data_IF_494046963464
#
_entry.id   IF_494046963464
#
_cell.length_a   1.000
_cell.length_b   1.000
_cell.length_c   1.000
_cell.angle_alpha   90.00
_cell.angle_beta   90.00
_cell.angle_gamma   90.00
#
_symmetry.space_group_name_H-M   'P 1'
#
loop_
_entity.id
_entity.type
_entity.pdbx_description
1 polymer ?
#
# COMPACT_ATOMS: atom_id res chain seq x y z
N UNK A 1 11.34 -6.91 15.03
CA UNK A 1 10.82 -6.63 16.62
C UNK A 1 11.00 -7.65 17.62
N UNK A 2 11.74 -8.86 16.85
CA UNK A 2 12.35 -9.93 17.90
C UNK A 2 13.14 -9.32 18.49
N UNK A 3 14.62 -8.67 18.31
CA UNK A 3 14.90 -8.09 19.29
C UNK A 3 14.88 -7.14 20.46
N UNK A 4 13.80 -6.39 20.50
CA UNK A 4 13.01 -5.86 21.36
C UNK A 4 11.60 -6.15 21.85
N UNK A 5 11.52 -7.78 21.93
CA UNK A 5 9.78 -7.77 22.20
C UNK A 5 9.83 -7.82 23.25
N UNK A 6 10.89 -8.17 24.57
CA UNK A 6 10.94 -8.26 25.93
C UNK A 6 10.37 -6.58 26.35
N UNK A 7 10.78 -5.97 25.88
CA UNK A 7 10.13 -4.47 26.19
C UNK A 7 8.59 -3.84 26.05
N UNK A 8 8.54 -5.00 24.94
CA UNK A 8 7.61 -4.61 24.11
C UNK A 8 5.96 -5.82 24.74
N UNK A 9 5.11 -5.09 24.57
CA UNK A 9 4.09 -5.62 25.31
C UNK A 9 3.31 -6.68 24.35
N UNK A 10 3.43 -8.13 24.32
CA UNK A 10 3.00 -8.93 23.03
C UNK A 10 1.56 -8.78 22.51
N UNK A 11 0.63 -8.31 23.31
CA UNK A 11 -0.53 -8.33 22.93
C UNK A 11 -1.09 -7.00 22.51
N UNK A 12 -0.44 -5.68 23.25
CA UNK A 12 -1.05 -4.57 22.75
C UNK A 12 -0.03 -4.22 21.60
N UNK A 13 1.17 -4.64 21.76
CA UNK A 13 2.10 -3.57 20.70
C UNK A 13 3.10 -2.25 21.11
N UNK A 14 2.79 -2.23 22.15
CA UNK A 14 3.14 -0.69 22.91
C UNK A 14 4.51 -0.95 24.10
N UNK A 15 5.42 -0.93 24.01
CA UNK A 15 6.25 -0.56 25.13
C UNK A 15 5.78 -0.57 26.55
N UNK A 16 6.67 -1.60 27.30
CA UNK A 16 5.73 -1.48 28.44
C UNK A 16 6.84 -0.88 29.26
N UNK A 17 6.48 0.51 29.64
CA UNK A 17 7.03 1.51 30.47
C UNK A 17 7.91 0.99 32.03
N UNK A 18 7.32 -0.21 33.04
CA UNK A 18 8.30 -0.48 33.71
C UNK A 18 9.62 -0.79 33.03
N UNK A 19 9.63 -1.57 31.68
CA UNK A 19 10.89 -1.92 31.60
C UNK A 19 11.71 -1.12 30.44
N UNK A 20 10.81 0.05 30.16
CA UNK A 20 12.04 0.90 29.27
C UNK A 20 12.98 1.36 29.99
N UNK A 21 14.49 1.65 29.54
CA UNK A 21 15.82 1.91 30.39
C UNK A 21 16.07 0.69 31.33
N UNK A 22 15.61 -0.79 31.28
CA UNK A 22 16.47 -1.30 31.80
C UNK A 22 16.90 -2.21 31.13
N UNK A 23 18.59 -2.35 31.30
CA UNK A 23 19.76 -3.71 30.80
C UNK A 23 19.12 -4.79 30.89
N UNK A 24 19.37 -5.04 29.68
CA UNK A 24 19.58 -6.62 29.36
C UNK A 24 21.11 -6.74 28.83
N UNK A 25 21.38 -8.00 28.96
CA UNK A 25 22.73 -8.92 28.15
C UNK A 25 22.00 -9.85 26.82
N UNK A 26 22.73 -9.79 25.58
CA UNK A 26 22.65 -10.90 24.53
C UNK A 26 24.11 -11.40 24.19
N UNK A 27 24.01 -12.47 23.57
CA UNK A 27 25.09 -13.16 22.79
C UNK A 27 24.44 -13.73 21.33
N UNK A 28 25.16 -14.02 20.52
CA UNK A 28 24.54 -14.58 19.16
C UNK A 28 25.41 -15.44 19.10
N UNK A 29 25.13 -17.00 18.90
CA UNK A 29 25.26 -18.11 18.71
C UNK A 29 24.79 -18.87 17.89
N UNK A 30 24.94 -19.29 16.40
CA UNK A 30 24.30 -20.11 15.49
C UNK A 30 23.60 -19.48 14.97
N UNK A 31 23.99 -18.00 14.34
CA UNK A 31 22.44 -17.11 14.19
C UNK A 31 21.17 -17.12 15.15
N UNK A 32 21.15 -17.49 16.48
CA UNK A 32 20.40 -16.90 17.45
C UNK A 32 20.53 -16.39 18.49
N UNK A 33 19.81 -15.28 19.39
CA UNK A 33 19.82 -14.06 19.65
C UNK A 33 19.06 -14.74 21.01
N UNK A 34 20.13 -14.54 22.19
CA UNK A 34 19.88 -15.32 23.27
C UNK A 34 20.17 -14.06 24.27
N UNK A 35 19.17 -13.88 25.53
CA UNK A 35 19.20 -12.66 26.31
C UNK A 35 19.09 -13.61 28.05
N UNK A 36 19.84 -12.61 28.60
CA UNK A 36 19.68 -13.09 30.14
C UNK A 36 19.66 -11.48 30.56
N UNK A 37 19.39 -11.44 32.35
CA UNK A 37 19.62 -10.02 33.03
C UNK A 37 20.55 -9.59 33.32
N UNK A 38 21.57 -10.61 33.47
CA UNK A 38 22.80 -10.61 33.40
C UNK A 38 23.88 -10.95 32.65
N UNK A 39 25.27 -10.63 32.37
CA UNK A 39 26.03 -10.95 31.36
C UNK A 39 26.70 -12.71 31.78
N UNK A 40 26.82 -12.61 33.32
CA UNK A 40 27.61 -13.71 33.99
C UNK A 40 26.32 -14.90 33.27
N UNK A 41 25.52 -14.40 33.85
CA UNK A 41 24.08 -15.43 33.45
C UNK A 41 23.98 -16.09 32.50
N UNK A 42 24.34 -15.52 31.65
CA UNK A 42 23.95 -15.46 29.90
C UNK A 42 25.62 -16.41 29.77
N UNK A 43 27.11 -16.18 30.08
CA UNK A 43 27.95 -16.51 29.62
C UNK A 43 28.05 -18.32 30.41
N UNK A 44 27.14 -18.25 31.70
CA UNK A 44 27.24 -19.59 32.23
C UNK A 44 26.33 -20.70 31.72
N UNK A 45 24.99 -19.87 31.16
CA UNK A 45 24.38 -20.51 30.32
C UNK A 45 24.54 -21.34 29.38
N UNK A 46 25.18 -20.45 28.26
CA UNK A 46 25.47 -21.13 27.20
C UNK A 46 27.40 -20.91 26.85
N UNK A 47 27.82 -21.49 27.77
CA UNK A 47 29.72 -21.63 28.03
C UNK A 47 30.52 -21.12 27.29
N UNK A 48 30.48 -19.41 27.35
CA UNK A 48 30.62 -18.15 26.50
C UNK A 48 31.82 -17.52 27.15
N UNK A 49 32.74 -16.98 26.63
CA UNK A 49 33.60 -15.62 27.31
C UNK A 49 32.61 -14.34 28.09
N UNK A 50 32.46 -13.73 28.86
CA UNK A 50 31.29 -12.87 29.13
C UNK A 50 31.59 -11.75 28.27
N UNK A 51 33.33 -11.51 28.10
CA UNK A 51 33.16 -10.53 26.96
C UNK A 51 32.35 -10.58 25.68
N UNK A 52 31.94 -11.69 25.26
CA UNK A 52 30.98 -11.70 24.31
C UNK A 52 29.75 -11.56 24.29
N UNK A 53 29.10 -10.79 25.54
CA UNK A 53 27.86 -10.78 25.83
C UNK A 53 27.60 -8.98 25.84
N UNK A 54 26.89 -8.33 25.44
CA UNK A 54 26.51 -7.10 24.84
C UNK A 54 25.56 -6.88 25.75
N UNK A 55 25.97 -5.64 26.39
CA UNK A 55 24.29 -5.29 26.84
C UNK A 55 23.57 -4.48 26.12
N UNK A 56 21.96 -4.45 26.16
CA UNK A 56 21.67 -3.64 25.60
C UNK A 56 20.10 -3.13 26.28
N UNK A 57 20.00 -2.14 25.93
CA UNK A 57 18.45 -1.21 26.22
C UNK A 57 17.51 -0.88 25.47
N UNK A 58 16.30 -0.38 25.70
CA UNK A 58 15.65 -0.13 25.02
C UNK A 58 14.70 1.12 25.57
N UNK A 59 14.56 2.13 25.23
CA UNK A 59 14.28 3.55 25.76
C UNK A 59 12.76 3.83 24.90
N UNK A 60 11.92 3.35 25.56
CA UNK A 60 10.71 3.99 25.18
C UNK A 60 10.48 5.36 25.21
N UNK A 61 10.49 6.49 23.24
CA UNK A 61 10.81 7.98 23.38
C UNK A 61 9.14 8.06 22.60
N UNK A 62 8.63 8.98 22.84
CA UNK A 62 7.53 9.63 22.14
C UNK A 62 8.15 11.14 21.15
N UNK A 63 7.36 11.24 20.45
CA UNK A 63 7.15 12.59 19.65
C UNK A 63 7.12 13.61 20.85
N UNK A 64 6.25 14.02 21.64
CA UNK A 64 5.95 14.96 22.54
C UNK A 64 7.00 15.11 23.68
N UNK A 65 8.66 13.62 24.04
CA UNK A 65 9.24 13.82 24.69
C UNK A 65 10.47 14.44 23.35
N UNK A 66 10.56 15.05 22.62
CA UNK A 66 11.21 16.03 21.96
C UNK A 66 10.87 17.19 21.61
N UNK A 67 11.16 18.36 22.76
CA UNK A 67 10.77 19.57 22.76
C UNK A 67 11.61 20.40 21.60
N UNK A 68 12.68 20.11 21.80
CA UNK A 68 13.43 20.66 20.40
C UNK A 68 12.78 20.95 19.24
N UNK A 69 12.51 19.88 18.46
CA UNK A 69 11.70 19.13 17.59
C UNK A 69 9.91 19.87 17.33
N UNK A 70 9.68 19.59 18.47
CA UNK A 70 8.42 20.35 18.60
C UNK A 70 8.00 21.85 18.61
N UNK A 71 9.06 22.45 19.17
CA UNK A 71 9.47 24.09 19.37
C UNK A 71 10.44 24.41 17.77
N UNK A 72 10.69 23.26 16.79
CA UNK A 72 11.68 23.63 16.15
C UNK A 72 10.60 24.10 14.54
N UNK A 73 9.62 22.97 14.55
CA UNK A 73 8.91 22.63 13.66
C UNK A 73 7.43 21.90 14.04
N UNK A 74 6.41 22.75 14.75
CA UNK A 74 5.28 22.49 14.94
C UNK A 74 4.11 21.34 14.29
N UNK A 75 4.43 21.95 12.55
CA UNK A 75 3.92 21.05 12.01
C UNK A 75 3.88 19.73 11.60
N UNK A 76 5.16 19.49 12.04
CA UNK A 76 5.71 17.45 11.97
C UNK A 76 4.20 17.00 12.38
N UNK A 77 3.57 17.27 13.46
CA UNK A 77 2.83 16.11 14.28
C UNK A 77 1.23 16.25 13.23
N UNK A 78 1.25 17.35 12.31
CA UNK A 78 0.13 17.03 11.23
C UNK A 78 0.59 16.85 10.20
N UNK A 79 1.83 17.05 9.79
CA UNK A 79 2.34 15.14 8.56
C UNK A 79 2.07 14.14 8.75
N UNK A 80 2.49 13.48 10.39
CA UNK A 80 2.27 12.58 10.70
C UNK A 80 1.30 12.39 11.21
N UNK A 81 0.08 13.35 11.51
CA UNK A 81 -1.66 12.74 11.52
C UNK A 81 -2.04 12.64 10.05
N UNK A 82 -1.52 13.13 8.80
CA UNK A 82 -2.11 12.86 7.72
C UNK A 82 -1.52 11.54 6.66
N UNK A 83 -0.44 10.53 7.90
CA UNK A 83 -0.24 9.03 7.45
C UNK A 83 -1.55 8.65 7.35
N UNK A 84 -1.18 7.17 6.70
CA UNK A 84 -2.31 6.24 7.04
C UNK A 84 -2.56 5.81 8.40
N UNK A 85 -3.31 4.88 8.55
CA UNK A 85 -3.93 4.91 10.74
C UNK A 85 -2.36 3.47 11.04
N UNK A 86 -1.96 2.72 10.37
CA UNK A 86 -0.48 2.01 10.40
C UNK A 86 0.32 2.73 10.49
N UNK A 87 0.77 3.02 9.89
CA UNK A 87 1.76 4.46 10.14
C UNK A 87 2.00 5.37 11.05
N UNK A 88 0.82 5.80 10.71
CA UNK A 88 0.38 6.92 12.35
C UNK A 88 0.53 6.06 13.96
N UNK A 89 0.24 4.85 13.97
CA UNK A 89 -0.05 3.88 15.14
C UNK A 89 1.71 3.79 15.12
N UNK A 90 2.15 3.37 13.84
CA UNK A 90 3.77 2.92 14.16
C UNK A 90 4.92 4.38 14.94
N UNK A 91 4.75 5.49 14.48
CA UNK A 91 5.75 6.11 14.13
C UNK A 91 4.81 7.28 15.19
N UNK A 92 3.82 7.66 15.33
CA UNK A 92 3.33 8.80 15.92
C UNK A 92 2.83 8.25 18.00
N UNK A 93 2.59 6.87 17.65
CA UNK A 93 1.97 6.26 18.72
C UNK A 93 2.70 4.96 19.20
N UNK A 94 3.77 4.95 18.78
CA UNK A 94 4.92 3.89 19.23
C UNK A 94 4.43 2.19 19.09
N UNK A 95 3.41 1.95 18.59
CA UNK A 95 3.29 0.96 18.13
C UNK A 95 4.03 -0.54 17.35
N UNK A 96 4.99 -1.05 17.87
CA UNK A 96 5.78 -2.14 17.15
C UNK A 96 5.08 -3.04 16.30
N UNK A 97 4.04 -3.27 16.74
CA UNK A 97 3.71 -4.63 16.37
C UNK A 97 2.21 -4.61 15.54
N UNK A 98 2.03 -3.39 15.28
CA UNK A 98 0.84 -3.25 14.19
C UNK A 98 1.01 -3.58 13.02
N UNK A 99 0.55 -4.27 12.20
CA UNK A 99 0.76 -4.59 11.05
C UNK A 99 -0.65 -4.21 10.11
N UNK A 100 -0.23 -4.14 8.61
CA UNK A 100 -1.52 -3.84 8.01
C UNK A 100 -2.64 -5.40 7.93
N UNK A 101 -3.60 -4.31 8.08
CA UNK A 101 -4.85 -5.67 8.35
C UNK A 101 -6.43 -4.96 7.66
N UNK A 102 -6.71 -6.03 7.27
CA UNK A 102 -8.15 -5.74 6.29
C UNK A 102 -9.14 -4.69 7.04
N UNK A 103 -9.44 -3.70 6.20
CA UNK A 103 -9.79 -2.38 6.84
C UNK A 103 -9.04 -1.31 6.92
N UNK A 104 -7.95 -1.54 6.88
CA UNK A 104 -6.86 -0.37 7.59
C UNK A 104 -6.42 -0.20 6.48
N UNK A 105 -6.60 0.39 5.47
CA UNK A 105 -6.05 0.94 3.96
C UNK A 105 -7.11 1.66 3.84
N UNK A 106 -8.54 1.11 3.33
CA UNK A 106 -9.81 1.60 2.79
C UNK A 106 -11.13 0.79 3.47
N UNK A 107 -11.92 1.77 3.83
CA UNK A 107 -13.33 1.48 4.40
C UNK A 107 -14.35 2.61 3.41
N UNK A 108 -15.31 2.07 3.24
CA UNK A 108 -16.45 1.91 2.47
C UNK A 108 -17.41 3.50 2.99
N UNK A 109 -17.37 3.36 4.11
CA UNK A 109 -17.41 4.89 5.42
C UNK A 109 -16.76 5.95 5.13
N UNK A 110 -16.19 5.70 4.30
CA UNK A 110 -14.61 6.74 4.40
C UNK A 110 -14.64 7.63 2.65
N UNK A 111 -15.82 7.29 1.72
CA UNK A 111 -15.57 7.87 0.75
C UNK A 111 -17.46 8.73 0.62
N UNK A 112 -17.85 9.24 -0.49
CA UNK A 112 -18.98 9.62 -0.56
C UNK A 112 -19.55 9.34 -1.89
N UNK A 113 -20.69 7.67 -1.93
CA UNK A 113 -21.21 8.17 -3.43
C UNK A 113 -21.89 8.92 -4.25
N UNK A 114 -21.28 9.56 -4.98
CA UNK A 114 -22.65 10.14 -6.21
C UNK A 114 -22.93 9.86 -7.13
N UNK A 115 -24.27 10.06 -7.58
CA UNK A 115 -25.50 9.50 -8.36
C UNK A 115 -24.78 9.74 -10.07
N UNK A 116 -23.98 10.75 -9.94
CA UNK A 116 -23.91 11.51 -11.66
C UNK A 116 -22.20 12.12 -11.32
N UNK A 117 -21.65 12.02 -12.68
CA UNK A 117 -20.34 11.94 -12.79
C UNK A 117 -20.36 14.18 -12.19
N UNK A 118 -19.13 14.27 -11.64
CA UNK A 118 -18.77 15.74 -11.36
C UNK A 118 -18.56 16.77 -12.79
N UNK A 119 -18.81 17.75 -13.18
CA UNK A 119 -18.29 18.16 -14.16
C UNK A 119 -17.02 18.54 -14.14
N UNK A 120 -16.70 19.28 -12.86
CA UNK A 120 -15.28 19.50 -12.49
C UNK A 120 -13.61 18.94 -12.64
N UNK A 121 -14.08 17.49 -13.00
CA UNK A 121 -13.09 16.83 -13.09
C UNK A 121 -11.85 17.29 -14.68
N UNK A 122 -10.90 17.52 -14.22
CA UNK A 122 -9.79 18.22 -14.85
C UNK A 122 -8.23 17.44 -15.66
N UNK A 123 -8.33 16.04 -15.02
CA UNK A 123 -7.36 14.90 -15.17
C UNK A 123 -7.97 13.70 -14.85
N UNK A 124 -7.59 12.58 -15.78
CA UNK A 124 -8.46 11.28 -15.77
C UNK A 124 -7.29 10.32 -16.15
N UNK A 125 -7.02 9.45 -15.19
CA UNK A 125 -5.85 8.03 -15.71
C UNK A 125 -6.86 6.62 -15.77
N UNK A 126 -6.27 5.95 -16.25
CA UNK A 126 -6.84 4.61 -15.88
C UNK A 126 -5.74 3.88 -15.74
N UNK A 127 -5.68 3.26 -14.83
CA UNK A 127 -4.44 2.34 -14.30
C UNK A 127 -4.86 0.85 -14.73
N UNK A 128 -4.34 -0.06 -15.01
CA UNK A 128 -4.20 -1.54 -15.08
C UNK A 128 -3.45 -2.41 -14.07
N UNK A 129 -4.18 -3.39 -14.18
CA UNK A 129 -3.72 -4.59 -13.15
C UNK A 129 -3.66 -6.01 -14.34
N UNK A 130 -2.56 -6.13 -15.10
CA UNK A 130 -2.87 -7.62 -16.20
C UNK A 130 -2.45 -8.80 -15.63
N UNK A 131 -3.57 -9.74 -15.96
CA UNK A 131 -3.18 -10.62 -15.23
C UNK A 131 -1.90 -10.91 -16.41
N UNK A 132 -1.33 -11.66 -15.73
CA UNK A 132 -0.03 -12.91 -16.07
C UNK A 132 -0.90 -14.20 -16.75
N UNK A 133 -0.38 -13.97 -17.52
CA UNK A 133 -0.93 -15.61 -18.70
C UNK A 133 -0.95 -16.84 -18.44
N UNK A 134 -0.36 -17.19 -17.34
CA UNK A 134 -0.55 -18.06 -16.35
C UNK A 134 -1.74 -18.69 -16.06
N UNK A 135 -2.52 -19.56 -16.25
CA UNK A 135 -3.72 -20.11 -15.66
C UNK A 135 -3.30 -20.35 -14.42
N UNK A 136 -3.86 -20.04 -13.30
CA UNK A 136 -3.43 -20.26 -11.42
C UNK A 136 -3.61 -21.90 -11.24
N UNK A 137 -3.08 -22.66 -10.34
CA UNK A 137 -2.92 -24.03 -9.83
C UNK A 137 -4.41 -24.68 -10.36
N UNK A 138 -5.66 -23.86 -10.71
CA UNK A 138 -6.49 -24.54 -10.96
C UNK A 138 -7.04 -24.82 -12.75
N UNK A 139 -6.40 -24.08 -13.60
CA UNK A 139 -6.38 -24.22 -14.65
C UNK A 139 -7.40 -22.25 -14.98
N UNK A 140 -7.27 -21.88 -13.74
CA UNK A 140 -8.20 -20.50 -14.07
C UNK A 140 -7.36 -19.29 -14.75
N UNK A 141 -7.75 -18.31 -16.05
CA UNK A 141 -6.96 -17.48 -15.99
C UNK A 141 -7.04 -16.52 -15.00
N UNK A 142 -6.13 -15.56 -14.82
CA UNK A 142 -5.65 -14.49 -13.57
C UNK A 142 -6.71 -13.36 -14.15
N UNK A 143 -7.06 -12.61 -12.93
CA UNK A 143 -8.25 -11.40 -13.12
C UNK A 143 -7.05 -10.28 -13.73
N UNK A 144 -7.93 -9.45 -14.62
CA UNK A 144 -7.45 -8.17 -15.47
C UNK A 144 -8.67 -7.28 -14.95
N UNK A 145 -7.37 -6.22 -14.38
CA UNK A 145 -8.26 -5.41 -13.46
C UNK A 145 -8.39 -3.61 -14.31
N UNK A 146 -8.82 -2.90 -14.28
CA UNK A 146 -9.35 -1.61 -14.56
C UNK A 146 -9.59 -0.94 -13.82
N UNK A 147 -9.23 0.64 -13.04
CA UNK A 147 -10.05 1.45 -12.49
C UNK A 147 -9.66 3.18 -13.27
N UNK A 148 -10.69 3.46 -13.74
CA UNK A 148 -10.56 5.28 -14.00
C UNK A 148 -10.97 6.24 -12.51
N UNK A 149 -9.51 6.89 -12.71
CA UNK A 149 -9.71 7.38 -11.24
C UNK A 149 -9.69 9.15 -12.18
N UNK A 150 -10.09 10.52 -11.77
CA UNK A 150 -10.11 11.37 -12.01
C UNK A 150 -9.59 12.31 -10.83
N UNK A 151 -9.14 13.56 -11.34
CA UNK A 151 -8.88 14.57 -9.84
C UNK A 151 -9.62 15.72 -10.54
N UNK A 152 -10.26 16.64 -9.39
CA UNK A 152 -10.93 17.26 -9.48
C UNK A 152 -10.52 18.60 -9.45
N UNK A 153 -11.26 19.88 -10.03
CA UNK A 153 -10.65 20.87 -9.66
C UNK A 153 -10.57 21.17 -8.35
N UNK A 154 -11.38 20.81 -7.26
CA UNK A 154 -11.71 21.57 -5.78
C UNK A 154 -10.71 20.27 -4.86
N UNK A 155 -9.39 20.16 -5.64
CA UNK A 155 -8.85 19.03 -5.07
C UNK A 155 -9.06 17.45 -4.66
N UNK A 156 -10.62 17.19 -4.83
CA UNK A 156 -10.81 15.44 -4.81
C UNK A 156 -10.25 14.98 -5.69
N UNK A 157 -10.80 13.30 -5.37
CA UNK A 157 -10.70 12.64 -6.36
C UNK A 157 -12.02 11.61 -6.59
N UNK A 158 -12.24 11.05 -7.71
CA UNK A 158 -13.50 10.50 -7.92
C UNK A 158 -13.38 9.24 -9.12
N UNK A 159 -13.30 7.82 -8.28
CA UNK A 159 -13.50 7.09 -9.21
C UNK A 159 -14.67 6.70 -9.83
N UNK A 160 -14.26 6.69 -11.47
CA UNK A 160 -15.53 6.56 -12.06
C UNK A 160 -16.03 5.45 -12.96
N UNK A 161 -15.06 4.77 -12.93
CA UNK A 161 -15.65 3.33 -13.58
C UNK A 161 -14.11 1.88 -12.89
N UNK A 162 -14.41 0.96 -12.84
CA UNK A 162 -14.13 -0.12 -12.41
C UNK A 162 -14.19 -1.38 -13.58
N UNK A 163 -13.52 -1.92 -13.90
CA UNK A 163 -13.65 -3.34 -14.38
C UNK A 163 -12.74 -4.27 -14.15
N UNK A 164 -13.27 -5.82 -13.90
CA UNK A 164 -12.59 -6.78 -13.57
C UNK A 164 -12.99 -8.09 -13.82
N UNK A 165 -11.94 -8.74 -14.97
CA UNK A 165 -12.27 -9.98 -15.62
C UNK A 165 -11.79 -10.97 -15.57
N UNK A 166 -11.95 -11.99 -16.01
CA UNK A 166 -11.05 -13.27 -16.40
C UNK A 166 -10.98 -13.18 -17.83
N UNK A 167 -9.63 -12.97 -19.04
CA UNK A 167 -10.00 -13.14 -19.70
C UNK A 167 -8.80 -13.78 -20.55
N UNK A 168 -8.97 -14.22 -21.97
CA UNK A 168 -7.75 -14.56 -22.29
C UNK A 168 -6.27 -13.48 -22.77
N UNK A 169 -5.26 -13.74 -23.26
CA UNK A 169 -4.22 -13.16 -23.42
C UNK A 169 -4.72 -11.84 -24.82
N UNK A 170 -5.56 -12.66 -25.60
CA UNK A 170 -5.84 -12.05 -26.63
C UNK A 170 -7.18 -11.11 -26.67
N UNK A 171 -8.27 -11.48 -25.91
CA UNK A 171 -9.02 -10.95 -24.87
C UNK A 171 -8.60 -9.53 -23.88
N UNK A 172 -7.73 -9.67 -23.82
CA UNK A 172 -6.97 -8.94 -22.28
C UNK A 172 -7.10 -7.25 -23.06
N UNK A 173 -6.12 -7.51 -24.38
CA UNK A 173 -6.07 -6.85 -25.74
C UNK A 173 -7.14 -5.81 -26.51
N UNK A 174 -7.73 -6.72 -26.59
CA UNK A 174 -8.78 -6.49 -27.08
C UNK A 174 -9.51 -5.41 -26.06
N UNK A 175 -10.04 -6.01 -24.87
CA UNK A 175 -10.45 -5.74 -24.15
C UNK A 175 -9.71 -3.76 -23.35
N UNK A 176 -8.51 -3.98 -23.53
CA UNK A 176 -7.49 -2.96 -22.96
C UNK A 176 -8.09 -1.20 -24.08
N UNK A 177 -8.40 -1.52 -25.32
CA UNK A 177 -8.27 -0.73 -26.47
C UNK A 177 -9.68 -1.04 -26.57
N UNK A 178 -10.73 -1.72 -26.51
CA UNK A 178 -12.03 -0.66 -26.41
C UNK A 178 -12.75 -0.12 -25.36
N UNK A 179 -12.07 -0.14 -24.61
CA UNK A 179 -11.73 0.44 -22.88
C UNK A 179 -11.64 2.12 -23.26
N UNK A 180 -9.70 1.84 -23.81
CA UNK A 180 -9.84 3.22 -23.94
C UNK A 180 -10.40 4.05 -24.99
N UNK A 181 -11.10 3.08 -26.41
CA UNK A 181 -11.81 4.09 -27.15
C UNK A 181 -13.23 4.55 -26.82
N UNK A 182 -13.79 4.17 -25.36
CA UNK A 182 -14.77 4.74 -24.66
C UNK A 182 -14.42 5.36 -23.93
N UNK A 183 -13.60 5.74 -23.12
CA UNK A 183 -12.95 6.72 -22.34
C UNK A 183 -12.70 7.77 -23.45
N UNK A 184 -11.99 7.82 -24.00
CA UNK A 184 -11.60 8.81 -25.15
C UNK A 184 -12.73 9.30 -25.70
N UNK A 185 -13.74 8.69 -25.68
CA UNK A 185 -15.29 9.29 -26.41
C UNK A 185 -15.86 10.14 -25.06
N UNK A 186 -15.87 9.37 -23.92
CA UNK A 186 -16.33 10.21 -22.98
C UNK A 186 -15.45 11.09 -21.85
N UNK A 187 -14.14 11.27 -22.33
CA UNK A 187 -13.17 11.78 -21.19
C UNK A 187 -11.89 12.85 -21.90
N UNK A 188 -12.81 12.02 -23.81
CA UNK A 188 -11.53 13.37 -24.12
C UNK A 188 -9.89 12.92 -24.31
N UNK A 189 -9.82 13.46 -22.55
CA UNK A 189 -8.45 13.00 -22.56
C UNK A 189 -8.19 11.81 -21.18
N UNK A 190 -7.72 11.00 -21.43
CA UNK A 190 -7.29 9.63 -20.61
C UNK A 190 -6.22 9.35 -20.59
N UNK A 191 -5.43 9.22 -19.44
CA UNK A 191 -3.93 8.32 -19.46
C UNK A 191 -3.51 7.04 -19.10
N UNK A 192 -3.51 6.43 -20.31
CA UNK A 192 -3.83 4.95 -20.06
C UNK A 192 -2.36 4.13 -19.46
N UNK A 193 -2.31 3.90 -17.79
CA UNK A 193 -1.20 3.74 -17.40
C UNK A 193 -1.02 2.05 -17.29
N UNK A 194 -0.84 1.68 -18.12
CA UNK A 194 -0.11 -0.18 -18.08
C UNK A 194 1.28 -0.53 -17.69
N UNK A 195 0.97 -1.67 -17.09
CA UNK A 195 2.38 -2.33 -15.83
C UNK A 195 3.20 -2.74 -16.96
N UNK A 196 4.24 -2.68 -16.90
CA UNK A 196 5.51 -3.17 -17.58
C UNK A 196 6.56 -3.86 -16.72
N UNK A 197 6.56 -5.28 -17.10
CA UNK A 197 7.08 -6.22 -16.44
C UNK A 197 9.07 -5.95 -16.74
N UNK A 198 9.63 -6.40 -15.96
CA UNK A 198 10.84 -6.34 -15.98
C UNK A 198 11.55 -7.02 -16.67
N UNK A 199 12.55 -7.04 -17.48
CA UNK A 199 13.04 -7.42 -18.73
C UNK A 199 13.28 -7.16 -20.12
N UNK A 200 13.36 -8.30 -20.90
CA UNK A 200 13.32 -7.60 -22.22
C UNK A 200 11.78 -8.22 -22.75
N UNK A 201 11.23 -9.02 -22.83
CA UNK A 201 9.78 -9.42 -22.56
C UNK A 201 8.54 -8.06 -22.24
N UNK A 202 9.08 -8.10 -20.89
CA UNK A 202 7.94 -6.32 -20.27
C UNK A 202 8.62 -5.38 -21.16
N UNK A 203 9.81 -5.04 -21.83
CA UNK A 203 10.03 -4.36 -22.91
C UNK A 203 9.48 -4.56 -24.41
N UNK A 204 9.10 -5.62 -24.71
CA UNK A 204 8.30 -6.01 -25.77
C UNK A 204 7.03 -6.02 -25.55
N UNK A 205 6.56 -6.44 -24.77
CA UNK A 205 5.27 -6.13 -24.37
C UNK A 205 4.55 -4.88 -24.23
N UNK A 206 5.08 -3.75 -23.69
CA UNK A 206 5.36 -2.32 -23.26
C UNK A 206 5.13 -1.81 -24.63
N UNK A 207 6.03 -1.92 -25.52
CA UNK A 207 6.49 -1.30 -26.74
C UNK A 207 5.06 -1.80 -27.94
N UNK A 208 4.58 -3.04 -27.45
CA UNK A 208 3.47 -3.82 -28.19
C UNK A 208 2.00 -3.16 -27.81
N UNK A 209 2.03 -2.77 -26.52
CA UNK A 209 0.67 -1.98 -25.91
C UNK A 209 0.78 -0.22 -26.65
N UNK A 210 1.64 -0.14 -26.67
CA UNK A 210 1.96 1.75 -27.11
C UNK A 210 1.87 1.54 -29.01
N UNK A 211 2.14 0.22 -29.49
CA UNK A 211 1.94 0.47 -30.85
C UNK A 211 0.03 0.30 -31.04
N UNK A 212 -0.46 -0.64 -30.52
CA UNK A 212 -1.87 -0.89 -30.30
C UNK A 212 -2.78 0.55 -30.34
N UNK A 213 -2.34 0.99 -29.14
CA UNK A 213 -3.27 2.20 -28.89
C UNK A 213 -2.43 3.71 -29.25
N UNK A 214 -1.99 3.43 -30.59
CA UNK A 214 -1.49 4.80 -31.10
C UNK A 214 -2.92 5.54 -31.45
N UNK A 215 -2.46 6.92 -31.29
CA UNK A 215 -3.54 7.73 -31.03
C UNK A 215 -4.15 8.54 -29.69
N UNK A 216 -3.88 7.39 -28.03
CA UNK A 216 -4.19 7.48 -27.28
C UNK A 216 -3.11 7.76 -26.57
N UNK A 217 -3.08 8.29 -24.95
CA UNK A 217 -1.96 8.64 -24.04
C UNK A 217 -1.64 7.81 -23.32
N UNK A 218 -0.52 7.57 -23.52
CA UNK A 218 -0.20 5.59 -22.97
C UNK A 218 0.96 5.90 -22.06
N UNK A 219 1.20 5.43 -20.80
CA UNK A 219 2.23 5.47 -20.09
C UNK A 219 2.26 3.97 -19.98
N UNK A 220 3.60 3.54 -19.70
CA UNK A 220 4.49 2.23 -19.27
C UNK A 220 4.97 2.14 -18.07
N UNK A 221 4.74 1.69 -16.90
CA UNK A 221 5.66 2.04 -15.35
C UNK A 221 6.15 0.74 -15.62
N UNK A 222 7.53 0.45 -14.86
CA UNK A 222 7.28 -0.68 -14.74
C UNK A 222 7.56 -0.38 -12.68
N UNK A 223 6.53 -1.04 -12.10
CA UNK A 223 6.26 -1.09 -11.05
C UNK A 223 7.15 -1.64 -9.40
N UNK A 224 7.36 -0.62 -8.70
CA UNK A 224 8.49 -1.13 -7.56
C UNK A 224 8.04 -0.64 -6.08
N UNK A 225 8.52 -2.12 -5.08
CA UNK A 225 8.02 -1.98 -3.73
C UNK A 225 6.66 -2.79 -3.99
N UNK A 226 6.40 -3.03 -2.92
CA UNK A 226 5.61 -3.96 -2.32
C UNK A 226 3.94 -3.42 -2.75
N UNK A 227 2.88 -4.17 -2.68
CA UNK A 227 1.23 -4.11 -3.35
C UNK A 227 1.01 -2.73 -1.94
N UNK A 228 1.04 -3.43 -0.99
CA UNK A 228 0.55 -1.90 0.20
C UNK A 228 1.64 -0.81 0.45
N UNK A 229 2.40 -0.44 -0.37
CA UNK A 229 3.40 0.62 -0.22
C UNK A 229 2.73 1.38 -1.33
N UNK A 230 2.56 0.70 -2.53
CA UNK A 230 2.41 1.43 -3.59
C UNK A 230 0.44 1.71 -3.31
N UNK A 231 -0.31 1.34 -2.72
CA UNK A 231 -1.67 1.90 -2.09
C UNK A 231 -1.28 2.56 -1.19
N UNK A 232 -0.72 2.85 -0.83
CA UNK A 232 -0.53 4.06 0.52
C UNK A 232 -1.11 5.42 0.26
N UNK A 233 -0.49 6.19 -1.28
CA UNK A 233 -1.32 7.48 -1.52
C UNK A 233 -2.39 7.36 -1.58
N UNK A 234 -3.29 6.36 -2.48
CA UNK A 234 -4.14 6.34 -2.82
C UNK A 234 -5.16 5.91 -1.20
N UNK A 235 -4.81 5.10 -0.44
CA UNK A 235 -5.38 4.58 1.17
C UNK A 235 -5.13 5.99 1.94
N UNK A 236 -4.41 6.86 1.90
CA UNK A 236 -4.37 8.39 2.63
C UNK A 236 -5.02 9.27 1.73
N UNK A 237 -5.56 9.58 0.30
CA UNK A 237 -6.86 10.51 0.00
C UNK A 237 -8.12 9.75 0.57
N UNK A 238 -8.10 8.28 0.55
CA UNK A 238 -9.26 7.84 0.56
C UNK A 238 -10.11 7.65 2.66
N UNK A 239 -8.96 7.23 3.60
CA UNK A 239 -9.01 7.39 4.60
C UNK A 239 -9.55 9.05 5.00
N UNK A 240 -8.60 10.12 4.57
CA UNK A 240 -9.23 11.54 4.57
C UNK A 240 -10.67 11.87 4.12
N UNK A 241 -10.96 10.99 3.66
CA UNK A 241 -12.62 11.43 2.93
C UNK A 241 -12.33 11.92 1.68
N UNK A 242 -11.28 12.26 0.90
CA UNK A 242 -10.77 12.84 -0.31
C UNK A 242 -11.33 12.59 -1.74
N UNK A 243 -11.60 11.00 -1.44
CA UNK A 243 -11.95 10.02 -2.37
C UNK A 243 -14.17 10.06 -2.33
N UNK A 244 -14.59 10.41 -4.25
CA UNK A 244 -15.99 10.14 -4.26
C UNK A 244 -15.76 8.95 -5.27
N UNK A 245 -16.97 8.00 -4.89
CA UNK A 245 -17.34 6.89 -5.90
C UNK A 245 -18.51 6.90 -6.30
N UNK A 246 -18.25 7.07 -7.93
CA UNK A 246 -19.29 7.00 -9.00
C UNK A 246 -20.25 6.19 -8.52
N UNK A 247 -21.79 6.07 -8.12
CA UNK A 247 -22.65 4.55 -8.08
C UNK A 247 -22.72 4.00 -9.03
N UNK A 248 -22.44 2.79 -9.01
CA UNK A 248 -23.00 1.88 -10.15
C UNK A 248 -22.51 0.10 -9.74
N UNK A 249 -23.00 -0.79 -10.79
CA UNK A 249 -23.12 -2.53 -10.25
C UNK A 249 -21.73 -2.72 -9.92
N UNK A 250 -20.58 -2.39 -10.32
CA UNK A 250 -19.20 -2.77 -9.43
C UNK A 250 -18.58 -2.14 -8.60
N UNK A 251 -19.98 -1.51 -7.45
CA UNK A 251 -19.26 -0.96 -6.34
C UNK A 251 -18.97 -2.22 -5.20
N UNK A 252 -20.24 -2.56 -5.41
CA UNK A 252 -19.58 -4.32 -4.19
C UNK A 252 -18.85 -4.99 -4.38
N UNK A 253 -18.17 -5.26 -5.89
CA UNK A 253 -17.12 -6.04 -6.20
C UNK A 253 -15.61 -5.17 -5.65
N UNK A 254 -15.85 -4.02 -6.15
CA UNK A 254 -14.64 -2.94 -5.61
C UNK A 254 -14.44 -2.64 -4.51
N UNK A 255 -15.39 -2.20 -3.40
CA UNK A 255 -15.32 -2.34 -2.08
C UNK A 255 -14.61 -3.34 -1.40
N UNK A 256 -15.51 -4.74 -1.85
CA UNK A 256 -15.16 -5.87 -0.53
C UNK A 256 -13.80 -6.31 -0.90
N UNK A 257 -13.07 -6.24 -2.38
CA UNK A 257 -11.44 -6.09 -2.40
C UNK A 257 -10.79 -5.65 -1.89
N UNK A 258 -10.81 -3.94 -1.81
CA UNK A 258 -10.56 -3.72 -1.11
C UNK A 258 -10.58 -2.87 0.16
N UNK A 259 -11.81 -3.64 1.12
CA UNK A 259 -11.96 -3.86 2.64
C UNK A 259 -11.31 -4.57 2.93
N UNK A 260 -10.82 -5.67 2.06
CA UNK A 260 -10.41 -6.88 2.34
C UNK A 260 -8.52 -7.16 2.80
N UNK A 261 -8.30 -5.78 2.01
CA UNK A 261 -6.71 -5.44 1.18
C UNK A 261 -5.92 -5.79 3.20
N UNK A 262 -4.63 -5.76 3.12
CA UNK A 262 -4.31 -6.46 2.21
C UNK A 262 -3.95 -7.96 2.36
N UNK A 263 -4.89 -8.65 2.84
CA UNK A 263 -5.28 -9.98 3.01
C UNK A 263 -6.11 -10.82 2.00
N UNK A 264 -6.35 -9.72 1.46
CA UNK A 264 -7.83 -10.31 0.21
C UNK A 264 -6.58 -11.39 -0.50
N UNK A 265 -7.20 -12.56 -1.34
CA UNK A 265 -6.75 -13.21 -2.22
C UNK A 265 -6.42 -12.50 -3.51
N UNK A 266 -7.61 -11.63 -4.21
CA UNK A 266 -7.24 -11.03 -5.17
C UNK A 266 -6.90 -9.09 -4.68
N UNK A 267 -6.06 -8.75 -5.26
CA UNK A 267 -5.72 -7.18 -4.75
C UNK A 267 -5.38 -6.57 -6.27
N UNK A 268 -6.21 -7.08 -7.27
CA UNK A 268 -5.48 -6.47 -9.15
C UNK A 268 -6.51 -4.94 -8.73
N UNK A 269 -7.87 -4.95 -8.24
CA UNK A 269 -8.52 -3.78 -8.27
C UNK A 269 -7.60 -2.67 -7.31
N UNK A 270 -7.27 -2.92 -6.77
CA UNK A 270 -6.35 -1.81 -5.52
C UNK A 270 -5.08 -1.53 -6.54
N UNK A 271 -4.15 -2.52 -6.93
CA UNK A 271 -3.14 -2.33 -7.35
C UNK A 271 -3.39 -0.89 -8.90
N UNK A 272 -4.63 -1.53 -10.16
CA UNK A 272 -5.14 -1.07 -10.98
C UNK A 272 -5.65 0.73 -10.31
N UNK A 273 -6.37 0.59 -9.01
CA UNK A 273 -6.23 2.02 -8.71
C UNK A 273 -5.27 2.99 -8.10
N UNK A 274 -4.05 1.80 -7.60
CA UNK A 274 -2.84 2.61 -7.03
C UNK A 274 -1.77 3.28 -8.28
N UNK A 275 -2.18 2.33 -9.53
CA UNK A 275 -1.50 2.34 -10.81
C UNK A 275 -2.23 3.93 -11.17
N UNK A 276 -3.68 3.93 -11.09
CA UNK A 276 -4.35 5.35 -11.71
C UNK A 276 -4.41 6.27 -11.13
N UNK A 277 -3.87 6.35 -9.96
CA UNK A 277 -3.82 7.62 -8.67
C UNK A 277 -2.17 8.04 -8.76
N UNK A 278 -1.31 7.15 -9.05
CA UNK A 278 0.06 7.70 -9.06
C UNK A 278 0.39 8.57 -10.47
N UNK A 279 -1.18 8.64 -11.27
CA UNK A 279 -0.68 9.23 -12.79
C UNK A 279 -1.61 10.74 -12.77
N UNK A 280 -2.07 10.99 -11.68
CA UNK A 280 -2.40 12.07 -11.65
C UNK A 280 -2.29 13.27 -10.54
#
# INVERSE_FOLDING_TARGET
ADFISWWIDQETGYPIPERSGLVRYMCVLNDTIYFADTAEKLAEEHDIPIEQCKSVTFIASRLQDNKVLMESDPGYIANLNALLEVERERLLNGNWKIKPAAGMFFKRSQVTLLDELPNDVITWARGWDLAATSEDENGDPAYTASVLIGKRRNGRYIVANVTNQRLSADDVRTHIKQTAQIDKKKYKRVVERLPKDPGQAGKAQAQSFVKMLAGFVVKTIAESGSKETRAEPFAAQWQHGNVDVLLADWNEMYFTELESFPESKFKDMVDASSSAFAEI
#
